data_IF_623531014490
#
_entry.id   IF_623531014490
#
_cell.length_a   1.000
_cell.length_b   1.000
_cell.length_c   1.000
_cell.angle_alpha   90.00
_cell.angle_beta   90.00
_cell.angle_gamma   90.00
#
_symmetry.space_group_name_H-M   'P 1'
#
loop_
_entity.id
_entity.type
_entity.pdbx_description
1 polymer ?
#
# COMPACT_ATOMS: atom_id res chain seq x y z
N UNK A 1 15.86 -18.89 22.19
CA UNK A 1 15.67 -18.78 21.06
C UNK A 1 14.62 -18.86 20.64
N UNK A 2 13.62 -18.15 20.12
CA UNK A 2 12.24 -18.24 19.98
C UNK A 2 12.74 -18.23 17.89
N UNK A 3 12.52 -19.27 17.66
CA UNK A 3 12.33 -19.76 16.34
C UNK A 3 10.59 -19.25 15.76
N UNK A 4 10.54 -18.45 14.84
CA UNK A 4 9.23 -18.04 14.12
C UNK A 4 9.72 -18.89 13.14
N UNK A 5 8.32 -19.94 12.80
CA UNK A 5 8.25 -20.24 11.60
C UNK A 5 8.07 -19.85 10.52
N UNK A 6 8.92 -19.72 9.37
CA UNK A 6 9.02 -19.25 8.26
C UNK A 6 7.40 -19.42 7.45
N UNK A 7 6.56 -18.62 7.96
CA UNK A 7 5.70 -18.96 7.14
C UNK A 7 5.39 -17.92 5.46
N UNK A 8 5.68 -19.03 4.32
CA UNK A 8 6.08 -18.62 3.00
C UNK A 8 5.10 -17.48 2.44
N UNK A 9 3.98 -17.51 2.85
CA UNK A 9 3.30 -16.69 2.77
C UNK A 9 3.16 -15.12 3.40
N UNK A 10 3.79 -14.97 4.26
CA UNK A 10 3.88 -14.08 5.38
C UNK A 10 5.14 -13.30 4.39
N UNK A 11 4.98 -11.91 4.22
CA UNK A 11 6.04 -11.13 3.81
C UNK A 11 6.24 -9.81 4.59
N UNK A 12 7.37 -9.15 5.11
CA UNK A 12 7.27 -8.07 5.76
C UNK A 12 7.24 -7.15 4.44
N UNK A 13 7.43 -5.61 4.79
CA UNK A 13 6.81 -4.72 3.64
C UNK A 13 7.88 -3.82 4.74
N UNK A 14 8.83 -2.99 4.25
CA UNK A 14 9.47 -1.79 4.95
C UNK A 14 10.04 -1.13 3.94
N UNK A 15 10.06 0.84 3.55
CA UNK A 15 10.09 1.24 2.79
C UNK A 15 10.52 2.32 3.63
N UNK A 16 11.85 3.20 3.19
CA UNK A 16 11.86 4.91 3.43
C UNK A 16 11.82 5.63 2.25
N UNK A 17 11.25 6.68 2.15
CA UNK A 17 11.21 7.44 0.77
C UNK A 17 11.48 8.88 1.61
N UNK A 18 12.25 9.48 0.53
CA UNK A 18 12.68 10.60 0.67
C UNK A 18 12.54 12.02 -1.06
N UNK A 19 12.08 12.75 -1.29
CA UNK A 19 11.43 13.50 -1.93
C UNK A 19 11.98 14.64 -1.81
N UNK A 20 12.88 15.29 -2.21
CA UNK A 20 13.01 16.66 -2.68
C UNK A 20 13.01 17.27 -4.06
N UNK A 21 12.40 18.67 -4.17
CA UNK A 21 12.37 19.55 -5.21
C UNK A 21 11.86 20.84 -5.50
N UNK A 22 11.20 21.38 -6.49
CA UNK A 22 10.55 22.41 -6.80
C UNK A 22 9.30 22.67 -7.31
N UNK A 23 8.42 22.71 -6.74
CA UNK A 23 6.46 22.34 -7.06
C UNK A 23 6.30 23.78 -7.52
N UNK A 24 5.96 24.58 -8.80
CA UNK A 24 5.76 25.86 -9.34
C UNK A 24 6.32 27.03 -8.24
N UNK A 25 7.45 27.08 -7.48
CA UNK A 25 8.31 28.22 -7.00
C UNK A 25 8.23 27.31 -5.17
N UNK A 26 7.46 26.28 -5.17
CA UNK A 26 7.57 25.97 -3.76
C UNK A 26 9.09 25.20 -3.62
N UNK A 27 9.74 25.14 -2.28
CA UNK A 27 10.32 23.49 -1.82
C UNK A 27 9.58 22.83 -2.03
N UNK A 28 9.70 21.61 -2.23
CA UNK A 28 8.95 20.40 -1.75
C UNK A 28 9.91 19.76 -0.81
N UNK A 29 9.84 19.52 0.24
CA UNK A 29 10.69 18.15 0.95
C UNK A 29 9.57 16.97 1.86
N UNK A 30 9.64 15.94 1.23
CA UNK A 30 8.65 14.83 1.59
C UNK A 30 9.90 14.09 2.01
N UNK A 31 9.14 13.33 3.13
CA UNK A 31 9.89 12.23 4.13
C UNK A 31 9.02 11.16 5.04
N UNK A 32 8.82 9.90 3.77
CA UNK A 32 7.70 8.75 4.58
C UNK A 32 8.80 7.81 5.04
N UNK A 33 8.36 6.84 5.88
CA UNK A 33 8.85 5.76 6.60
C UNK A 33 7.48 5.10 6.21
N UNK A 34 7.20 3.90 5.28
CA UNK A 34 6.23 2.56 4.97
C UNK A 34 6.87 1.56 5.77
N UNK A 35 5.82 0.81 6.67
CA UNK A 35 6.13 -0.13 7.34
C UNK A 35 5.25 -1.17 7.24
N UNK A 36 4.77 -2.32 6.79
CA UNK A 36 3.95 -3.21 6.98
C UNK A 36 4.26 -5.10 6.37
N UNK A 37 3.32 -5.47 6.49
CA UNK A 37 2.78 -7.01 6.14
C UNK A 37 2.14 -6.93 4.95
N UNK A 38 2.48 -8.32 4.15
CA UNK A 38 1.50 -9.10 3.37
C UNK A 38 1.17 -10.42 3.23
N UNK A 39 0.22 -10.90 3.37
CA UNK A 39 0.00 -12.24 3.43
C UNK A 39 -0.57 -12.86 1.93
N UNK A 40 -0.01 -13.33 1.08
CA UNK A 40 -0.44 -14.30 -0.13
C UNK A 40 -1.17 -15.27 -0.02
N UNK A 41 -2.14 -15.71 0.32
CA UNK A 41 -3.30 -16.87 0.11
C UNK A 41 -3.78 -16.99 -1.07
N UNK A 42 -3.33 -18.25 -1.51
CA UNK A 42 -3.69 -19.02 -2.33
C UNK A 42 -4.83 -20.33 -2.38
N UNK A 43 -6.20 -20.09 -2.58
CA UNK A 43 -7.33 -20.57 -2.57
C UNK A 43 -7.35 -21.25 -3.70
N UNK A 44 -6.99 -20.69 -4.87
CA UNK A 44 -7.07 -22.52 -5.59
C UNK A 44 -5.77 -22.03 -6.83
N UNK A 45 -5.50 -22.76 -7.80
CA UNK A 45 -4.74 -22.84 -9.11
C UNK A 45 -5.10 -21.35 -9.95
N UNK A 46 -6.49 -21.16 -10.27
CA UNK A 46 -6.99 -19.86 -10.68
C UNK A 46 -7.03 -18.74 -9.68
N UNK A 47 -6.94 -18.48 -8.40
CA UNK A 47 -7.35 -17.36 -7.40
C UNK A 47 -6.62 -17.33 -6.73
N UNK A 48 -5.73 -16.46 -6.21
CA UNK A 48 -5.56 -15.75 -5.86
C UNK A 48 -5.33 -14.31 -4.69
N UNK A 49 -5.47 -14.55 -3.85
CA UNK A 49 -5.54 -13.06 -2.34
C UNK A 49 -4.95 -12.79 -1.88
N UNK A 50 -4.50 -11.58 -1.78
CA UNK A 50 -3.63 -10.69 -1.06
C UNK A 50 -4.08 -10.08 -0.07
N UNK A 51 -3.53 -9.78 1.05
CA UNK A 51 -4.12 -8.95 1.70
C UNK A 51 -2.44 -8.25 2.33
N UNK A 52 -2.53 -6.42 2.37
CA UNK A 52 -1.45 -6.08 2.70
C UNK A 52 -2.17 -5.17 3.94
N UNK A 53 -1.01 -4.84 4.64
CA UNK A 53 -1.58 -3.87 5.59
C UNK A 53 -0.44 -2.74 6.04
N UNK A 54 -0.43 -1.52 4.99
CA UNK A 54 0.38 -0.96 5.10
C UNK A 54 0.96 0.04 6.61
N UNK A 55 1.67 0.83 7.35
CA UNK A 55 1.29 1.72 8.31
C UNK A 55 2.21 2.83 7.48
N UNK A 56 2.10 3.76 7.10
CA UNK A 56 2.54 4.70 6.63
C UNK A 56 3.00 5.84 7.58
N UNK A 57 4.61 6.41 8.34
CA UNK A 57 4.15 7.54 9.32
C UNK A 57 5.09 8.46 7.54
N UNK A 58 4.34 9.56 7.64
CA UNK A 58 5.01 10.76 6.60
C UNK A 58 5.30 12.28 7.84
N UNK A 59 6.48 12.13 8.34
CA UNK A 59 6.64 12.78 9.47
C UNK A 59 6.63 14.37 8.49
N UNK A 60 6.83 14.80 7.48
CA UNK A 60 7.25 16.20 6.94
C UNK A 60 6.76 15.67 5.12
N UNK A 61 5.72 16.45 4.93
CA UNK A 61 4.98 16.86 3.54
C UNK A 61 4.56 18.11 3.46
N UNK A 62 5.06 19.17 3.36
CA UNK A 62 5.14 20.39 2.74
C UNK A 62 4.31 20.37 1.72
N UNK A 63 3.04 20.24 1.85
CA UNK A 63 2.72 20.74 -0.21
C UNK A 63 1.73 22.30 0.26
N UNK A 64 2.15 23.39 -0.71
CA UNK A 64 1.42 24.10 -0.27
C UNK A 64 0.83 24.98 0.89
N UNK A 65 2.11 25.57 1.31
CA UNK A 65 1.69 26.74 1.91
C UNK A 65 0.77 27.29 3.55
N UNK A 66 -0.14 26.04 3.77
CA UNK A 66 -0.97 25.92 4.83
C UNK A 66 -1.03 24.25 5.36
N UNK A 67 -0.98 24.23 6.68
CA UNK A 67 -1.04 22.90 7.49
C UNK A 67 -0.51 21.48 6.82
N UNK A 68 0.82 21.42 7.53
CA UNK A 68 1.44 20.72 8.12
C UNK A 68 0.14 19.08 8.08
N UNK A 69 0.63 18.03 7.42
CA UNK A 69 -0.87 17.34 7.51
C UNK A 69 -0.98 16.65 8.65
N UNK A 70 -2.15 17.20 9.31
CA UNK A 70 -2.56 16.67 10.51
C UNK A 70 -2.55 15.06 10.87
N UNK A 71 -2.57 14.58 10.21
CA UNK A 71 -2.03 13.05 10.21
C UNK A 71 -0.86 12.27 9.91
N UNK A 72 0.19 12.54 10.71
CA UNK A 72 1.47 11.68 9.88
C UNK A 72 1.68 10.20 10.32
N UNK A 73 0.27 9.37 10.69
CA UNK A 73 0.20 7.94 11.04
C UNK A 73 -1.26 7.79 10.26
N UNK A 74 -0.90 6.71 9.01
CA UNK A 74 -1.87 6.34 8.17
C UNK A 74 -2.04 5.23 8.26
N UNK A 75 -2.85 4.11 8.00
CA UNK A 75 -2.82 2.88 7.92
C UNK A 75 -3.94 2.79 6.66
N UNK A 76 -3.05 1.65 5.66
CA UNK A 76 -3.92 1.20 4.70
C UNK A 76 -3.87 -0.30 4.35
N UNK A 77 -5.37 -0.68 4.97
CA UNK A 77 -5.66 -1.97 4.44
C UNK A 77 -5.74 -1.83 2.87
N UNK A 78 -4.73 -3.15 2.02
CA UNK A 78 -5.52 -2.99 0.82
C UNK A 78 -6.00 -5.23 0.86
N UNK A 79 -6.87 -5.18 0.57
CA UNK A 79 -6.86 -6.65 -0.68
C UNK A 79 -6.55 -6.79 -2.01
N UNK A 80 -5.87 -7.72 -2.70
CA UNK A 80 -6.25 -7.46 -4.09
C UNK A 80 -6.38 -9.53 -4.47
N UNK A 81 -7.28 -9.38 -5.50
CA UNK A 81 -7.77 -10.76 -5.74
C UNK A 81 -7.13 -10.85 -7.04
N UNK A 82 -6.93 -11.54 -7.38
CA UNK A 82 -6.25 -11.96 -8.74
C UNK A 82 -7.07 -13.41 -9.38
N UNK A 83 -8.00 -13.02 -10.33
CA UNK A 83 -8.47 -14.31 -10.94
C UNK A 83 -8.05 -14.35 -12.30
N UNK A 84 -7.44 -15.65 -12.43
CA UNK A 84 -6.99 -16.42 -13.59
C UNK A 84 -8.36 -17.06 -14.20
N UNK A 85 -8.05 -16.43 -16.05
CA UNK A 85 -9.87 -16.63 -16.71
C UNK A 85 -8.94 -17.67 -17.61
N UNK A 86 -7.62 -17.55 -18.11
CA UNK A 86 -7.14 -18.13 -18.89
C UNK A 86 -5.55 -18.44 -18.58
N UNK A 87 -4.52 -19.19 -19.14
CA UNK A 87 -3.59 -19.52 -18.86
C UNK A 87 -2.43 -18.16 -18.81
N UNK A 88 -3.00 -17.39 -19.70
CA UNK A 88 -2.49 -16.31 -20.45
C UNK A 88 -3.04 -15.03 -20.14
N UNK A 89 -4.28 -15.14 -19.22
CA UNK A 89 -5.26 -14.05 -18.90
C UNK A 89 -5.92 -14.13 -17.69
N UNK A 90 -5.37 -12.64 -16.96
CA UNK A 90 -5.69 -12.65 -15.56
C UNK A 90 -6.49 -11.46 -15.49
N UNK A 91 -7.29 -11.25 -14.79
CA UNK A 91 -7.94 -10.37 -13.75
C UNK A 91 -7.25 -9.94 -12.49
N UNK A 92 -7.15 -9.05 -12.18
CA UNK A 92 -6.76 -7.96 -11.03
C UNK A 92 -7.94 -7.10 -10.31
N UNK A 93 -8.38 -7.36 -9.38
CA UNK A 93 -9.30 -6.72 -8.29
C UNK A 93 -8.58 -6.23 -7.29
N UNK A 94 -8.20 -4.74 -6.73
CA UNK A 94 -7.65 -4.11 -5.63
C UNK A 94 -8.58 -3.42 -4.90
N UNK A 95 -8.82 -3.47 -3.40
CA UNK A 95 -9.63 -2.64 -3.09
C UNK A 95 -8.88 -2.36 -1.62
N UNK A 96 -8.92 -1.05 -0.89
CA UNK A 96 -7.66 -0.46 -0.13
C UNK A 96 -8.72 0.95 0.40
N UNK A 97 -8.35 0.89 1.83
CA UNK A 97 -8.81 2.01 2.12
C UNK A 97 -7.42 2.53 2.97
N UNK A 98 -7.56 4.14 3.02
CA UNK A 98 -6.87 4.70 3.66
C UNK A 98 -7.01 5.69 5.02
N UNK A 99 -6.87 5.47 6.04
CA UNK A 99 -6.91 5.76 7.41
C UNK A 99 -6.16 6.24 7.85
N UNK A 100 -6.20 7.89 8.09
CA UNK A 100 -5.53 8.58 8.69
C UNK A 100 -5.61 8.52 10.61
N UNK A 101 -4.49 8.35 11.34
CA UNK A 101 -5.05 8.28 12.58
C UNK A 101 -5.32 9.50 13.40
N UNK A 102 -6.58 9.53 13.69
CA UNK A 102 -7.26 11.31 14.12
C UNK A 102 -7.52 11.66 13.63
N UNK A 103 -8.15 11.06 12.12
CA UNK A 103 -8.67 11.98 11.20
C UNK A 103 -9.69 10.84 10.43
N UNK A 104 -11.35 11.18 10.29
CA UNK A 104 -12.31 10.63 9.64
C UNK A 104 -11.78 9.97 8.43
N UNK A 105 -11.55 8.73 7.72
CA UNK A 105 -11.61 7.79 6.79
C UNK A 105 -11.09 9.13 5.87
N UNK A 106 -9.11 8.94 4.99
CA UNK A 106 -8.84 9.89 4.23
C UNK A 106 -9.48 9.34 2.83
N UNK A 107 -9.53 8.28 2.38
CA UNK A 107 -9.74 7.82 1.41
C UNK A 107 -10.42 6.24 0.67
N UNK A 108 -11.42 5.96 0.27
CA UNK A 108 -11.78 4.43 -0.50
C UNK A 108 -11.17 4.22 -2.22
N UNK A 109 -10.12 3.24 -2.51
CA UNK A 109 -9.55 2.69 -3.52
C UNK A 109 -10.60 1.60 -3.98
N UNK A 110 -11.00 1.32 -5.45
CA UNK A 110 -11.11 0.42 -5.89
C UNK A 110 -10.14 0.68 -6.83
N UNK A 111 -9.55 -0.70 -7.23
CA UNK A 111 -8.56 -0.94 -8.58
C UNK A 111 -9.15 -1.80 -9.60
N UNK A 112 -9.38 -1.72 -10.64
CA UNK A 112 -9.37 -2.98 -11.53
C UNK A 112 -8.13 -3.07 -12.75
N UNK A 113 -7.64 -4.22 -12.89
CA UNK A 113 -6.65 -4.11 -13.68
C UNK A 113 -7.14 -5.57 -14.38
N UNK A 114 -5.88 -5.32 -15.59
CA UNK A 114 -6.19 -7.26 -16.31
C UNK A 114 -4.45 -7.26 -16.60
N UNK A 115 -4.44 -8.61 -16.51
CA UNK A 115 -2.20 -8.62 -16.74
C UNK A 115 -2.84 -10.17 -18.12
N UNK A 116 -2.30 -9.46 -19.43
CA UNK A 116 -2.24 -10.31 -20.49
C UNK A 116 -0.60 -10.75 -20.76
N UNK A 117 -0.17 -11.95 -20.38
CA UNK A 117 1.06 -12.59 -20.56
C UNK A 117 0.86 -13.16 -22.05
N UNK A 118 1.70 -11.90 -23.08
CA UNK A 118 1.97 -12.31 -24.59
C UNK A 118 2.82 -13.79 -24.41
#
# INVERSE_FOLDING_TARGET
MWSFPKVKSLKAIYMATSSFGQVYRQKFLGTAFIAGGMYDWKASKRFDVKFTGLFIYAPYVSYYNDIVLKSPYVVMPIIGTNIAITKKFKLNVNMGGTYAINENIMNFTVMFGTRLAL
#
